data_IF_862379651218
#
_entry.id   IF_862379651218
#
_cell.length_a   1.000
_cell.length_b   1.000
_cell.length_c   1.000
_cell.angle_alpha   90.00
_cell.angle_beta   90.00
_cell.angle_gamma   90.00
#
_symmetry.space_group_name_H-M   'P 1'
#
loop_
_entity.id
_entity.type
_entity.pdbx_description
1 polymer ?
#
# COMPACT_ATOMS: atom_id res chain seq x y z
N UNK A 1 41.75 -23.86 -22.51
CA UNK A 1 40.95 -22.89 -22.81
C UNK A 1 40.19 -22.30 -21.66
N UNK A 2 41.01 -21.41 -20.76
CA UNK A 2 40.12 -21.27 -19.57
C UNK A 2 39.03 -20.17 -20.16
N UNK A 3 37.81 -20.70 -19.93
CA UNK A 3 36.54 -19.42 -19.54
C UNK A 3 36.52 -18.62 -18.53
N UNK A 4 37.02 -17.46 -19.09
CA UNK A 4 36.99 -16.55 -18.40
C UNK A 4 35.15 -16.47 -17.97
N UNK A 5 34.78 -16.78 -16.30
CA UNK A 5 33.78 -16.01 -15.41
C UNK A 5 33.24 -14.73 -16.25
N UNK A 6 32.09 -14.46 -16.71
CA UNK A 6 31.89 -13.02 -17.25
C UNK A 6 31.74 -11.92 -15.83
N UNK A 7 32.53 -10.75 -16.21
CA UNK A 7 32.91 -9.95 -15.74
C UNK A 7 31.62 -9.10 -15.05
N UNK A 8 31.34 -8.96 -13.40
CA UNK A 8 30.17 -8.75 -12.80
C UNK A 8 29.31 -7.60 -13.35
N UNK A 9 28.11 -7.63 -13.96
CA UNK A 9 27.84 -6.33 -14.79
C UNK A 9 27.86 -5.30 -13.61
N UNK A 10 27.49 -3.91 -14.01
CA UNK A 10 28.12 -2.81 -13.38
C UNK A 10 26.03 -2.39 -12.90
N UNK A 11 26.62 -2.41 -10.97
CA UNK A 11 25.51 -1.90 -10.63
C UNK A 11 24.89 -0.87 -10.94
N UNK A 12 23.33 -0.90 -11.78
CA UNK A 12 22.63 0.27 -12.28
C UNK A 12 22.07 0.86 -11.47
N UNK A 13 21.42 0.15 -10.54
CA UNK A 13 20.01 0.07 -9.24
C UNK A 13 20.25 -0.36 -7.92
N UNK A 14 20.10 0.76 -7.18
CA UNK A 14 20.00 0.10 -5.88
C UNK A 14 18.35 0.74 -5.41
N UNK A 15 17.80 -0.36 -4.02
CA UNK A 15 16.35 -0.36 -3.79
C UNK A 15 17.02 -0.61 -2.07
N UNK A 16 16.64 0.97 -1.50
CA UNK A 16 16.16 0.82 -0.02
C UNK A 16 15.13 0.46 0.83
N UNK A 17 14.31 -0.11 1.17
CA UNK A 17 13.21 -0.75 1.77
C UNK A 17 13.41 -0.83 3.16
N UNK A 18 12.04 -0.18 4.01
CA UNK A 18 11.78 -0.28 5.52
C UNK A 18 11.58 -1.81 5.57
N UNK A 19 10.97 -2.98 4.69
CA UNK A 19 11.42 -4.28 5.00
C UNK A 19 10.46 -4.86 3.80
N UNK A 20 10.71 -6.01 3.50
CA UNK A 20 10.16 -6.57 2.47
C UNK A 20 9.14 -7.94 2.71
N UNK A 21 9.78 -8.31 3.85
CA UNK A 21 9.06 -9.80 4.77
C UNK A 21 7.89 -9.54 5.15
N UNK A 22 7.76 -8.19 6.10
CA UNK A 22 6.74 -7.69 6.80
C UNK A 22 5.39 -7.76 5.79
N UNK A 23 3.97 -7.75 6.85
CA UNK A 23 2.61 -7.15 6.73
C UNK A 23 2.52 -6.14 6.57
N UNK A 24 2.04 -5.77 5.58
CA UNK A 24 0.85 -4.39 5.18
C UNK A 24 1.02 -3.88 4.15
N UNK A 25 0.17 -2.81 3.95
CA UNK A 25 0.33 -1.97 2.64
C UNK A 25 1.68 -1.63 2.06
N UNK A 26 2.63 -0.59 2.74
CA UNK A 26 3.89 -0.43 2.39
C UNK A 26 4.55 -1.34 2.01
N UNK A 27 4.59 -2.78 2.79
CA UNK A 27 5.06 -4.13 2.28
C UNK A 27 5.19 -4.74 1.35
N UNK A 28 3.62 -4.15 1.19
CA UNK A 28 3.23 -4.99 -0.61
C UNK A 28 3.50 -3.94 -1.10
N UNK A 29 2.89 -2.92 -1.45
CA UNK A 29 3.73 -2.01 -2.40
C UNK A 29 5.34 -2.29 -2.24
N UNK A 30 6.15 -2.38 -1.72
CA UNK A 30 7.47 -2.27 -1.89
C UNK A 30 7.94 -3.74 -2.34
N UNK A 31 7.05 -4.90 -2.29
CA UNK A 31 7.62 -6.01 -2.98
C UNK A 31 7.16 -5.32 -4.84
N UNK A 32 5.42 -5.05 -4.95
CA UNK A 32 5.37 -4.86 -5.98
C UNK A 32 6.46 -3.58 -7.11
N UNK A 33 7.20 -2.80 -6.51
CA UNK A 33 8.10 -1.99 -6.70
C UNK A 33 9.73 -3.07 -7.39
N UNK A 34 10.09 -3.33 -5.77
CA UNK A 34 11.11 -4.32 -6.04
C UNK A 34 10.40 -5.39 -7.23
N UNK A 35 9.01 -5.85 -7.40
CA UNK A 35 9.07 -7.06 -8.98
C UNK A 35 9.33 -6.79 -9.83
N UNK A 36 8.94 -5.17 -10.14
CA UNK A 36 8.66 -4.14 -11.44
C UNK A 36 10.38 -3.95 -11.73
N UNK A 37 10.99 -3.58 -10.55
CA UNK A 37 12.42 -3.15 -10.95
C UNK A 37 13.08 -4.47 -11.47
N UNK A 38 12.86 -5.66 -11.05
CA UNK A 38 13.92 -6.66 -11.37
C UNK A 38 13.02 -7.21 -12.75
N UNK A 39 11.81 -7.03 -13.37
CA UNK A 39 11.82 -7.07 -14.20
C UNK A 39 11.76 -6.19 -15.48
N UNK A 40 11.98 -5.16 -15.13
CA UNK A 40 12.63 -3.76 -15.89
C UNK A 40 14.05 -4.06 -16.13
N UNK A 41 14.71 -4.61 -15.17
CA UNK A 41 16.46 -4.53 -14.82
C UNK A 41 16.46 -6.19 -15.99
N UNK A 42 15.59 -6.89 -15.71
CA UNK A 42 15.67 -8.19 -16.89
C UNK A 42 16.24 -7.80 -18.08
N UNK A 43 14.70 -7.17 -18.62
CA UNK A 43 14.66 -6.71 -20.05
C UNK A 43 15.64 -5.52 -20.55
N UNK A 44 16.28 -4.82 -19.68
CA UNK A 44 17.46 -4.16 -20.06
C UNK A 44 18.91 -4.38 -20.01
N UNK A 45 19.10 -5.65 -19.54
CA UNK A 45 20.10 -6.05 -18.90
C UNK A 45 21.16 -5.40 -18.05
N UNK A 46 20.04 -5.00 -16.61
CA UNK A 46 20.23 -4.09 -15.80
C UNK A 46 21.14 -5.11 -14.67
N UNK A 47 21.53 -4.62 -13.29
CA UNK A 47 21.35 -5.09 -12.10
C UNK A 47 20.58 -4.26 -11.19
N UNK A 48 20.60 -4.67 -10.02
CA UNK A 48 19.79 -4.59 -9.01
C UNK A 48 20.57 -4.98 -7.98
N UNK A 49 20.45 -4.21 -7.01
CA UNK A 49 20.98 -4.05 -5.50
C UNK A 49 20.13 -4.31 -4.09
N UNK A 50 19.16 -4.87 -3.61
CA UNK A 50 17.90 -4.69 -2.82
C UNK A 50 18.56 -4.78 -1.37
N UNK A 51 18.08 -4.13 -0.22
CA UNK A 51 18.58 -3.68 0.97
C UNK A 51 16.96 -3.74 1.64
N UNK A 52 17.02 -4.24 2.84
CA UNK A 52 15.73 -4.36 3.67
C UNK A 52 16.14 -4.11 5.07
N UNK A 53 15.96 -2.79 5.79
CA UNK A 53 16.58 -2.42 7.00
C UNK A 53 15.72 -3.37 7.98
N UNK A 54 14.63 -3.68 8.50
CA UNK A 54 14.05 -4.25 9.31
C UNK A 54 13.70 -5.51 9.07
N UNK A 55 13.94 -6.32 7.65
CA UNK A 55 14.33 -7.63 7.43
C UNK A 55 15.08 -7.95 8.42
N UNK A 56 14.92 -9.72 8.72
CA UNK A 56 16.06 -10.71 9.32
C UNK A 56 17.66 -10.15 8.88
N UNK A 57 18.65 -10.40 10.07
CA UNK A 57 20.07 -10.25 9.24
C UNK A 57 20.53 -11.37 8.42
N UNK A 58 20.74 -11.52 7.01
CA UNK A 58 21.29 -12.35 6.02
C UNK A 58 20.55 -11.88 4.71
N UNK A 59 20.50 -12.60 3.77
CA UNK A 59 20.45 -13.08 2.98
C UNK A 59 18.76 -13.50 2.31
N UNK A 60 17.92 -12.89 1.86
CA UNK A 60 16.16 -13.95 1.84
C UNK A 60 16.15 -13.90 0.41
N UNK A 61 15.11 -14.61 0.20
CA UNK A 61 14.40 -14.74 -1.44
C UNK A 61 13.02 -15.00 -0.91
N UNK A 62 12.50 -14.56 -1.78
CA UNK A 62 10.85 -13.96 -1.82
C UNK A 62 10.46 -14.60 -3.50
N UNK A 63 9.66 -15.11 -3.42
CA UNK A 63 8.61 -15.63 -4.63
C UNK A 63 8.10 -14.18 -5.62
N UNK A 64 8.66 -14.02 -6.77
CA UNK A 64 7.63 -13.37 -7.73
C UNK A 64 7.24 -13.38 -8.39
N UNK A 65 6.26 -14.46 -8.86
CA UNK A 65 5.90 -14.77 -10.20
C UNK A 65 6.55 -16.00 -10.05
N UNK A 66 7.39 -16.19 -11.20
CA UNK A 66 8.14 -17.08 -12.11
C UNK A 66 9.22 -16.49 -11.58
N UNK A 67 9.90 -15.80 -10.98
CA UNK A 67 10.84 -15.14 -10.44
C UNK A 67 11.39 -15.15 -9.17
N UNK A 68 12.23 -15.10 -8.55
CA UNK A 68 12.90 -14.91 -7.00
C UNK A 68 13.35 -13.12 -7.20
N UNK A 69 13.15 -12.90 -5.87
CA UNK A 69 13.70 -11.66 -5.21
C UNK A 69 14.62 -11.97 -4.27
N UNK A 70 16.16 -11.95 -4.88
CA UNK A 70 16.85 -12.08 -4.10
C UNK A 70 17.39 -10.45 -3.00
N UNK A 71 17.19 -10.48 -1.67
CA UNK A 71 17.85 -9.00 -0.96
C UNK A 71 18.40 -9.12 -0.11
N UNK A 72 19.22 -8.38 0.69
CA UNK A 72 19.99 -8.38 2.37
C UNK A 72 19.11 -7.30 3.39
N UNK A 73 18.86 -8.33 3.96
CA UNK A 73 18.03 -7.84 5.84
C UNK A 73 19.15 -7.59 6.47
N UNK A 74 18.62 -6.54 6.80
CA UNK A 74 19.76 -6.11 8.35
C UNK A 74 18.92 -6.30 9.90
N UNK A 75 18.54 -7.06 10.12
CA UNK A 75 18.10 -6.88 11.61
C UNK A 75 17.92 -5.33 12.49
N UNK A 76 17.01 -4.82 11.80
CA UNK A 76 17.24 -3.23 12.33
C UNK A 76 18.34 -2.88 12.31
N UNK A 77 19.32 -2.91 12.19
CA UNK A 77 20.17 -2.94 12.47
C UNK A 77 21.40 -1.64 11.66
N UNK A 78 20.64 -0.26 12.08
CA UNK A 78 20.46 0.30 11.17
C UNK A 78 22.45 1.43 10.81
N UNK A 79 22.99 0.76 11.53
CA UNK A 79 24.61 0.98 11.42
C UNK A 79 25.59 0.33 10.13
N UNK A 80 25.10 -0.68 10.25
CA UNK A 80 25.12 -2.06 9.17
C UNK A 80 24.59 -2.06 7.33
N UNK A 81 23.09 -1.24 7.65
CA UNK A 81 22.66 -0.99 6.67
C UNK A 81 22.99 -0.04 6.04
N UNK A 82 23.52 1.50 6.65
CA UNK A 82 24.49 2.41 6.13
C UNK A 82 25.53 2.08 5.61
N UNK A 83 25.96 1.45 6.25
CA UNK A 83 27.62 0.69 5.58
C UNK A 83 27.22 0.37 4.38
N UNK A 84 26.39 -0.78 4.63
CA UNK A 84 25.71 -1.63 3.06
C UNK A 84 25.96 -0.60 2.21
N UNK A 85 24.87 0.63 2.24
CA UNK A 85 24.20 1.27 1.31
C UNK A 85 25.24 1.84 0.50
N UNK A 86 26.58 2.48 1.56
CA UNK A 86 27.76 3.19 1.32
C UNK A 86 28.75 2.50 0.68
N UNK A 87 29.08 1.23 1.16
CA UNK A 87 29.62 0.57 0.05
C UNK A 87 29.33 0.35 -1.09
N UNK A 88 27.72 0.20 -1.46
CA UNK A 88 27.14 0.05 -2.77
C UNK A 88 27.49 1.33 -3.55
N UNK A 89 26.90 2.59 -2.79
CA UNK A 89 27.05 3.86 -3.63
C UNK A 89 28.99 4.18 -4.14
N UNK A 90 29.93 3.68 -3.69
CA UNK A 90 30.81 3.66 -3.95
C UNK A 90 31.14 3.26 -5.36
N UNK A 91 30.59 2.13 -5.86
CA UNK A 91 30.27 1.67 -7.47
C UNK A 91 29.31 2.38 -8.06
N UNK A 92 28.85 3.60 -7.91
CA UNK A 92 28.66 4.67 -8.50
C UNK A 92 27.38 4.31 -9.30
N UNK A 93 26.33 3.88 -8.25
CA UNK A 93 24.73 2.97 -9.05
C UNK A 93 24.24 4.38 -10.15
N UNK A 94 23.31 4.49 -10.65
CA UNK A 94 22.70 5.02 -11.77
C UNK A 94 21.79 5.23 -10.80
N UNK A 95 20.76 4.94 -10.30
CA UNK A 95 19.52 5.10 -9.58
C UNK A 95 19.92 4.68 -8.22
N UNK A 96 18.97 5.71 -7.66
CA UNK A 96 19.06 4.77 -6.06
C UNK A 96 17.40 5.52 -5.66
N UNK A 97 16.79 4.16 -5.39
CA UNK A 97 15.33 4.51 -4.94
C UNK A 97 15.53 4.39 -3.23
N UNK A 98 14.31 4.65 -2.31
CA UNK A 98 14.24 4.70 -1.27
C UNK A 98 12.78 4.73 -1.30
N UNK A 99 12.34 3.44 -0.66
CA UNK A 99 11.25 3.34 -0.77
C UNK A 99 10.19 3.52 -0.03
N UNK A 100 10.88 4.61 1.05
CA UNK A 100 10.05 5.23 2.21
C UNK A 100 11.13 6.68 2.25
N UNK A 101 10.05 7.54 3.26
CA UNK A 101 10.40 8.79 3.07
C UNK A 101 11.87 8.93 4.32
N UNK A 102 11.31 8.27 5.25
CA UNK A 102 11.86 7.61 6.53
C UNK A 102 13.34 6.95 6.15
N UNK A 103 13.63 7.13 4.99
CA UNK A 103 15.07 6.70 4.46
C UNK A 103 15.95 7.34 3.19
N UNK A 104 15.25 8.83 3.18
CA UNK A 104 15.64 9.65 2.33
C UNK A 104 16.99 10.16 2.96
N UNK A 105 17.44 10.20 4.19
CA UNK A 105 18.47 10.75 5.10
C UNK A 105 19.96 9.94 4.46
N UNK A 106 19.89 8.70 4.27
CA UNK A 106 20.76 7.61 3.67
C UNK A 106 21.12 7.93 1.98
N UNK A 107 20.43 7.97 1.29
CA UNK A 107 20.04 8.61 0.19
C UNK A 107 20.88 9.90 0.18
N UNK A 108 21.09 10.77 0.79
CA UNK A 108 21.81 12.04 0.71
C UNK A 108 23.35 11.88 0.90
N UNK A 109 23.54 10.87 1.71
CA UNK A 109 24.95 10.20 1.83
C UNK A 109 25.41 9.57 0.90
N UNK A 110 24.51 8.55 0.20
CA UNK A 110 25.27 8.11 -0.95
C UNK A 110 25.40 8.89 -2.32
N UNK A 111 24.69 10.23 -2.63
CA UNK A 111 24.94 10.94 -3.23
C UNK A 111 26.09 11.96 -3.19
N UNK A 112 26.51 11.92 -1.89
CA UNK A 112 27.96 12.58 -1.72
C UNK A 112 29.02 11.57 -2.49
N UNK A 113 28.80 10.30 -2.07
CA UNK A 113 29.58 9.51 -2.62
C UNK A 113 29.79 9.49 -4.15
N UNK A 114 28.28 9.68 -4.77
CA UNK A 114 28.53 9.54 -6.11
C UNK A 114 27.52 10.41 -6.90
N UNK A 115 27.81 11.30 -6.93
CA UNK A 115 27.11 13.18 -7.17
C UNK A 115 26.36 12.65 -8.59
N UNK A 116 26.45 12.05 -9.54
CA UNK A 116 25.55 12.11 -10.38
C UNK A 116 24.42 10.78 -10.25
N UNK A 117 24.00 9.95 -9.65
CA UNK A 117 23.45 9.19 -8.83
C UNK A 117 22.34 10.08 -9.02
N UNK A 118 20.48 9.44 -9.61
CA UNK A 118 19.88 10.14 -9.24
C UNK A 118 18.97 9.51 -8.05
N UNK A 119 18.13 10.22 -7.19
CA UNK A 119 17.63 9.46 -5.63
C UNK A 119 16.05 9.95 -6.27
N UNK A 120 15.77 8.31 -6.46
CA UNK A 120 13.66 8.53 -5.66
C UNK A 120 13.39 8.37 -4.87
N UNK A 121 12.69 9.11 -4.37
CA UNK A 121 11.89 9.02 -2.67
C UNK A 121 10.57 8.61 -2.99
N UNK A 122 10.34 7.46 -2.37
CA UNK A 122 8.66 7.48 -2.33
C UNK A 122 7.81 7.83 -1.07
N UNK A 123 6.66 8.54 -1.42
CA UNK A 123 6.13 9.11 -0.62
C UNK A 123 4.70 8.10 -0.21
N UNK A 124 4.20 7.50 0.98
CA UNK A 124 3.04 6.52 1.09
C UNK A 124 1.93 7.57 1.50
N UNK A 125 1.96 8.51 1.93
CA UNK A 125 0.78 9.78 2.78
C UNK A 125 1.43 9.88 3.54
N UNK A 126 0.85 9.50 5.12
CA UNK A 126 0.35 10.06 6.11
C UNK A 126 1.92 10.56 6.99
N UNK A 127 3.12 9.87 6.55
CA UNK A 127 4.29 10.22 7.18
C UNK A 127 5.09 11.55 6.58
N UNK A 128 4.37 12.06 5.34
CA UNK A 128 4.90 13.71 4.68
C UNK A 128 3.95 14.35 5.09
N UNK A 129 2.31 14.13 5.58
CA UNK A 129 1.35 15.07 5.51
C UNK A 129 1.47 15.94 6.52
N UNK A 130 2.20 15.78 7.61
CA UNK A 130 3.38 16.93 8.71
C UNK A 130 4.57 17.06 8.50
N UNK A 131 5.19 18.22 8.94
CA UNK A 131 6.42 19.03 8.50
C UNK A 131 7.38 17.81 9.33
N UNK A 132 8.06 17.59 8.36
CA UNK A 132 9.16 16.23 8.50
C UNK A 132 10.44 17.18 9.72
N UNK A 133 11.02 16.40 10.32
CA UNK A 133 12.41 16.73 10.81
C UNK A 133 13.38 17.30 10.02
N UNK A 134 14.02 18.62 10.23
CA UNK A 134 14.90 19.10 9.54
C UNK A 134 15.98 18.33 8.52
N UNK A 135 16.45 17.34 9.43
CA UNK A 135 17.35 16.22 8.22
C UNK A 135 16.95 15.45 6.97
N UNK A 136 15.54 15.10 7.66
CA UNK A 136 14.73 13.73 6.38
C UNK A 136 13.94 14.89 5.46
N UNK A 137 13.57 16.28 5.94
CA UNK A 137 13.33 17.14 5.01
C UNK A 137 14.01 17.74 4.12
N UNK A 138 15.06 18.21 4.35
CA UNK A 138 16.60 18.63 3.24
C UNK A 138 16.68 17.24 2.34
N UNK A 139 17.10 15.97 3.21
CA UNK A 139 17.02 15.03 2.23
C UNK A 139 16.02 14.36 1.41
N UNK A 140 14.57 14.94 1.65
CA UNK A 140 13.61 14.49 0.76
C UNK A 140 13.77 15.67 -0.27
N UNK A 141 14.29 17.19 -0.17
CA UNK A 141 14.17 18.26 -0.86
C UNK A 141 15.57 17.70 -2.08
N UNK A 142 16.61 17.35 -1.48
CA UNK A 142 17.71 17.05 -2.17
C UNK A 142 17.33 15.82 -3.22
N UNK A 143 16.27 14.73 -3.34
CA UNK A 143 15.62 13.88 -4.15
C UNK A 143 15.68 14.39 -5.41
N UNK A 144 15.86 13.65 -6.54
CA UNK A 144 15.82 14.18 -8.16
C UNK A 144 14.53 14.39 -8.09
N UNK A 145 13.18 13.05 -7.61
CA UNK A 145 11.90 12.50 -8.06
C UNK A 145 11.79 12.27 -6.63
N UNK A 146 10.28 12.71 -6.57
CA UNK A 146 9.23 11.96 -5.31
C UNK A 146 8.39 11.53 -6.00
N UNK A 147 8.25 9.78 -5.90
CA UNK A 147 6.86 9.22 -6.01
C UNK A 147 6.01 9.37 -5.16
N UNK A 148 4.21 9.32 -5.75
CA UNK A 148 3.39 9.72 -4.48
C UNK A 148 2.22 9.02 -4.80
N UNK A 149 1.42 8.20 -4.61
CA UNK A 149 0.50 7.56 -4.81
C UNK A 149 -0.41 7.94 -5.36
N UNK A 150 -1.11 9.13 -4.58
CA UNK A 150 -2.17 9.84 -4.46
C UNK A 150 -2.13 11.35 -4.55
N UNK A 151 -3.16 12.17 -5.23
CA UNK A 151 -3.34 13.66 -5.32
C UNK A 151 -3.52 14.03 -3.80
N UNK A 152 -3.73 13.83 -2.67
CA UNK A 152 -3.60 14.28 -1.59
C UNK A 152 -2.30 14.53 -1.20
N UNK A 153 -1.46 13.29 -1.71
CA UNK A 153 -0.13 12.87 -1.20
C UNK A 153 1.05 14.01 -1.80
N UNK A 154 0.48 14.25 -2.89
CA UNK A 154 0.95 15.27 -3.84
C UNK A 154 1.07 16.81 -3.92
N UNK A 155 -0.57 16.80 -3.20
CA UNK A 155 0.11 18.48 -2.41
C UNK A 155 0.00 18.37 -1.55
N UNK A 156 0.12 17.81 -0.15
CA UNK A 156 0.90 17.46 1.06
C UNK A 156 2.31 17.69 0.79
N UNK A 157 3.22 17.21 -0.47
CA UNK A 157 4.63 17.42 -0.75
C UNK A 157 4.89 18.51 -1.08
N UNK A 158 4.05 19.11 -1.66
CA UNK A 158 3.64 21.06 -2.34
C UNK A 158 3.85 21.75 -1.12
N UNK A 159 2.38 21.31 -0.04
CA UNK A 159 2.24 22.46 0.23
C UNK A 159 2.89 22.60 2.17
N UNK A 160 3.12 21.28 2.25
CA UNK A 160 3.39 21.24 3.77
C UNK A 160 5.49 20.99 3.55
N UNK A 161 5.48 20.12 2.63
CA UNK A 161 7.32 19.87 2.56
C UNK A 161 7.90 20.60 1.91
N UNK A 162 7.03 21.77 1.31
CA UNK A 162 7.53 22.45 -0.23
C UNK A 162 8.60 22.14 -1.20
N UNK A 163 8.23 21.29 -1.58
CA UNK A 163 9.06 20.51 -2.43
C UNK A 163 8.27 21.04 -3.68
N UNK A 164 9.10 21.60 -4.81
CA UNK A 164 9.02 21.87 -6.31
C UNK A 164 7.99 20.82 -6.68
N UNK A 165 6.92 21.29 -7.72
CA UNK A 165 6.03 20.40 -7.99
C UNK A 165 6.82 19.39 -9.64
N UNK A 166 8.05 20.10 -10.02
CA UNK A 166 8.50 19.28 -11.36
C UNK A 166 9.44 18.34 -10.80
N UNK A 167 9.64 17.92 -9.63
CA UNK A 167 9.95 17.01 -8.98
C UNK A 167 9.32 15.81 -8.57
N UNK A 168 8.10 16.25 -8.19
CA UNK A 168 6.91 15.26 -8.11
C UNK A 168 6.36 14.46 -9.24
N UNK A 169 6.14 13.03 -8.67
CA UNK A 169 5.70 12.56 -10.05
C UNK A 169 4.18 11.63 -9.26
N UNK A 170 2.94 11.64 -9.65
CA UNK A 170 2.10 10.69 -9.34
C UNK A 170 2.24 9.07 -9.86
N UNK A 171 2.37 8.30 -9.30
CA UNK A 171 2.39 6.89 -9.65
C UNK A 171 1.26 6.22 -8.95
N UNK A 172 0.29 5.74 -8.93
CA UNK A 172 -0.70 4.94 -7.91
C UNK A 172 -0.44 3.90 -7.68
N UNK A 173 -0.03 3.37 -6.75
CA UNK A 173 0.12 1.94 -6.60
C UNK A 173 -0.42 1.12 -7.15
N UNK A 174 -0.54 -0.30 -7.46
CA UNK A 174 -0.75 -1.11 -8.56
C UNK A 174 -1.42 -2.49 -7.54
N UNK A 175 -3.09 -2.97 -7.79
CA UNK A 175 -3.36 -3.82 -6.99
C UNK A 175 -2.19 -5.49 -7.33
N UNK A 176 -2.00 -6.15 -6.21
CA UNK A 176 -1.58 -7.40 -6.48
C UNK A 176 -1.78 -8.14 -7.74
N UNK A 177 -1.68 -8.63 -8.31
CA UNK A 177 -1.88 -9.30 -9.39
C UNK A 177 -2.69 -10.92 -8.75
N UNK A 178 -2.27 -11.10 -7.64
CA UNK A 178 -2.43 -12.27 -6.91
C UNK A 178 -4.14 -12.32 -6.72
N UNK A 179 -3.97 -10.77 -5.85
CA UNK A 179 -5.28 -10.53 -5.56
C UNK A 179 -6.40 -10.18 -6.88
N UNK A 180 -6.09 -9.86 -7.85
CA UNK A 180 -6.44 -9.95 -8.69
C UNK A 180 -7.14 -11.58 -9.35
N UNK A 181 -6.55 -12.40 -9.30
CA UNK A 181 -6.20 -13.72 -9.94
C UNK A 181 -7.09 -14.10 -9.06
N UNK A 182 -7.40 -14.21 -7.64
CA UNK A 182 -8.26 -14.69 -6.58
C UNK A 182 -9.76 -13.90 -6.87
N UNK A 183 -9.80 -12.72 -6.73
CA UNK A 183 -11.01 -12.08 -7.39
C UNK A 183 -11.68 -12.57 -8.99
N UNK A 184 -10.90 -13.24 -9.44
CA UNK A 184 -11.81 -13.77 -10.70
C UNK A 184 -12.00 -15.04 -10.68
N UNK A 185 -11.82 -15.90 -9.15
CA UNK A 185 -12.18 -17.50 -8.97
C UNK A 185 -12.74 -17.60 -7.38
N UNK A 186 -13.47 -16.93 -7.07
CA UNK A 186 -13.91 -16.23 -5.44
C UNK A 186 -14.64 -17.73 -4.71
N UNK A 187 -15.03 -18.55 -5.85
CA UNK A 187 -16.12 -19.79 -5.01
C UNK A 187 -15.18 -20.38 -4.40
N UNK A 188 -13.71 -21.10 -4.95
CA UNK A 188 -12.44 -21.55 -4.20
C UNK A 188 -11.52 -21.23 -3.23
N UNK A 189 -12.24 -19.77 -2.84
CA UNK A 189 -11.11 -19.10 -1.28
C UNK A 189 -11.74 -19.78 -0.27
N UNK A 190 -10.96 -20.20 1.08
CA UNK A 190 -10.87 -21.00 2.14
C UNK A 190 -11.44 -19.67 2.86
N UNK A 191 -12.75 -19.88 3.65
CA UNK A 191 -13.33 -18.58 4.37
C UNK A 191 -12.63 -19.29 5.78
N UNK A 192 -12.04 -18.24 6.57
CA UNK A 192 -11.92 -18.06 7.69
C UNK A 192 -13.32 -19.08 8.44
N UNK A 193 -13.26 -19.88 9.85
CA UNK A 193 -14.34 -20.30 10.48
C UNK A 193 -14.91 -19.34 10.97
N UNK A 194 -14.66 -18.25 11.57
CA UNK A 194 -14.72 -16.93 12.13
C UNK A 194 -15.37 -15.98 11.61
N UNK A 195 -15.50 -15.95 10.29
CA UNK A 195 -16.18 -15.47 9.04
C UNK A 195 -17.50 -15.58 9.35
N UNK A 196 -18.26 -14.50 10.03
CA UNK A 196 -19.90 -14.48 9.98
C UNK A 196 -20.50 -14.32 8.55
N UNK A 197 -22.05 -14.94 9.38
CA UNK A 197 -23.14 -14.75 7.27
C UNK A 197 -23.26 -13.39 7.37
N UNK A 198 -24.00 -13.29 5.92
CA UNK A 198 -24.44 -12.16 5.64
C UNK A 198 -25.47 -11.79 6.10
N UNK A 199 -26.13 -10.60 6.81
CA UNK A 199 -25.21 -9.06 6.18
C UNK A 199 -23.91 -8.71 6.89
N UNK A 200 -22.78 -8.66 6.04
CA UNK A 200 -21.73 -8.21 6.93
C UNK A 200 -20.77 -7.18 6.13
N UNK A 201 -20.56 -6.40 7.27
CA UNK A 201 -20.22 -5.13 7.08
C UNK A 201 -18.46 -5.27 7.02
N UNK A 202 -17.54 -5.44 5.94
CA UNK A 202 -15.91 -5.54 6.21
C UNK A 202 -15.11 -4.58 6.44
N UNK A 203 -14.09 -3.94 7.33
CA UNK A 203 -13.11 -3.07 7.38
C UNK A 203 -11.79 -3.90 7.49
N UNK A 204 -11.01 -3.61 6.99
CA UNK A 204 -9.17 -4.21 6.77
C UNK A 204 -8.35 -3.38 7.41
N UNK A 205 -7.30 -3.53 8.18
CA UNK A 205 -6.47 -2.46 8.70
C UNK A 205 -5.40 -2.67 10.05
N UNK A 206 -4.36 -2.02 9.51
CA UNK A 206 -4.03 -2.00 11.03
C UNK A 206 -4.53 -1.03 12.09
N UNK A 207 -4.77 -1.94 13.32
CA UNK A 207 -5.39 -1.28 14.39
C UNK A 207 -4.42 -1.10 15.53
N UNK A 208 -3.85 0.14 15.07
CA UNK A 208 -2.83 0.75 15.81
C UNK A 208 -3.37 2.00 16.81
N UNK A 209 -2.74 1.61 18.18
CA UNK A 209 -3.38 3.34 18.91
C UNK A 209 -3.33 4.58 18.16
N UNK A 210 -1.95 4.53 17.22
CA UNK A 210 -1.43 5.88 16.40
C UNK A 210 -2.78 6.03 15.53
N UNK A 211 -3.42 4.95 14.77
CA UNK A 211 -3.94 5.13 13.18
C UNK A 211 -5.51 4.93 13.88
N UNK A 212 -6.19 5.43 14.91
CA UNK A 212 -7.70 5.46 15.20
C UNK A 212 -8.34 6.35 13.90
N UNK A 213 -7.63 7.72 13.38
CA UNK A 213 -7.97 8.03 12.64
C UNK A 213 -8.70 6.92 10.86
N UNK A 214 -8.38 6.02 11.27
CA UNK A 214 -8.91 4.59 10.46
C UNK A 214 -10.77 4.48 11.00
N UNK A 215 -11.00 5.05 11.53
CA UNK A 215 -12.72 4.92 12.04
C UNK A 215 -13.48 3.35 12.45
N UNK A 216 -12.67 2.98 12.81
CA UNK A 216 -13.15 1.88 13.20
C UNK A 216 -14.15 1.83 14.34
N UNK A 217 -13.92 3.18 15.40
CA UNK A 217 -14.91 3.05 16.46
C UNK A 217 -15.94 3.57 16.13
N UNK A 218 -16.05 4.67 14.48
CA UNK A 218 -17.30 4.70 14.04
C UNK A 218 -18.31 3.62 13.60
N UNK A 219 -17.24 2.52 12.90
CA UNK A 219 -18.09 1.33 12.07
C UNK A 219 -18.46 0.67 13.69
N UNK A 220 -18.56 0.35 14.86
CA UNK A 220 -18.84 -0.02 15.63
C UNK A 220 -20.02 0.80 16.19
N UNK A 221 -19.75 2.14 16.01
CA UNK A 221 -21.15 3.00 17.06
C UNK A 221 -22.26 2.81 15.91
N UNK A 222 -22.04 2.97 14.02
CA UNK A 222 -22.78 2.65 13.96
C UNK A 222 -23.39 0.95 13.61
N UNK A 223 -22.71 0.12 13.93
CA UNK A 223 -23.15 -1.30 14.05
C UNK A 223 -24.31 -1.22 15.05
N UNK A 224 -24.19 -0.75 16.18
CA UNK A 224 -25.28 -1.04 17.35
C UNK A 224 -25.99 -0.23 16.82
N UNK A 225 -26.42 1.24 16.30
CA UNK A 225 -27.54 2.23 15.75
C UNK A 225 -28.28 1.07 14.68
N UNK A 226 -27.65 0.22 14.07
CA UNK A 226 -27.82 -0.20 12.64
C UNK A 226 -28.69 -1.64 12.81
N UNK A 227 -28.14 -2.42 14.12
CA UNK A 227 -28.89 -3.69 14.53
C UNK A 227 -30.34 -3.64 14.73
N UNK A 228 -31.06 -2.05 15.08
CA UNK A 228 -32.36 -1.59 15.59
C UNK A 228 -33.21 -2.02 14.53
N UNK A 229 -32.68 -2.05 13.26
CA UNK A 229 -33.18 -2.50 11.76
C UNK A 229 -33.01 -3.41 11.04
N UNK A 230 -31.70 -4.02 11.31
CA UNK A 230 -30.81 -5.00 10.63
C UNK A 230 -30.61 -6.40 11.84
N UNK A 231 -30.90 -7.11 12.65
CA UNK A 231 -30.88 -7.82 13.40
C UNK A 231 -29.31 -8.93 13.55
N UNK A 232 -29.86 -9.31 11.95
CA UNK A 232 -28.56 -9.89 11.84
C UNK A 232 -27.13 -9.38 11.40
N UNK A 233 -27.00 -7.92 11.41
CA UNK A 233 -25.70 -7.30 10.99
C UNK A 233 -24.58 -7.38 11.41
N UNK A 234 -23.50 -7.61 10.48
CA UNK A 234 -22.11 -7.96 11.63
C UNK A 234 -21.04 -7.10 11.07
N UNK A 235 -20.59 -6.92 11.69
CA UNK A 235 -19.14 -5.98 11.51
C UNK A 235 -17.97 -7.08 11.63
N UNK A 236 -16.96 -7.54 10.34
CA UNK A 236 -15.94 -8.58 10.11
C UNK A 236 -14.42 -7.56 10.32
N UNK A 237 -13.75 -7.02 11.29
CA UNK A 237 -12.69 -6.33 11.42
C UNK A 237 -11.29 -7.48 10.83
N UNK A 238 -11.34 -6.98 9.99
CA UNK A 238 -9.33 -7.63 9.79
C UNK A 238 -8.42 -6.87 10.29
N UNK A 239 -7.61 -7.30 10.58
CA UNK A 239 -6.26 -7.21 10.98
C UNK A 239 -5.93 -7.44 12.51
N UNK A 240 -4.77 -6.61 12.61
CA UNK A 240 -4.15 -6.29 14.02
C UNK A 240 -3.47 -5.25 14.70
N UNK A 241 -3.38 -5.01 15.90
CA UNK A 241 -3.13 -3.90 16.33
C UNK A 241 -3.08 -3.52 17.78
N UNK A 242 -2.08 -2.45 18.32
CA UNK A 242 -2.16 -2.40 19.84
C UNK A 242 -3.43 -1.99 20.17
N UNK A 243 -4.45 -1.15 19.49
CA UNK A 243 -5.49 -1.00 19.95
C UNK A 243 -6.96 -2.02 19.84
N UNK A 244 -6.80 -2.93 19.39
CA UNK A 244 -7.63 -4.00 19.25
C UNK A 244 -7.98 -4.29 21.31
N UNK A 245 -7.59 -4.03 22.29
CA UNK A 245 -8.22 -4.31 23.40
C UNK A 245 -9.20 -3.60 23.06
N UNK A 246 -8.69 -1.89 22.92
CA UNK A 246 -9.66 -0.88 23.03
C UNK A 246 -11.10 -0.77 22.24
N UNK A 247 -10.83 -1.90 21.24
CA UNK A 247 -12.00 -1.99 20.06
C UNK A 247 -13.08 -2.69 20.69
N UNK A 248 -11.77 -3.31 21.55
CA UNK A 248 -13.12 -4.69 21.73
C UNK A 248 -13.88 -4.42 23.02
N UNK A 249 -13.33 -3.76 24.31
CA UNK A 249 -14.36 -2.69 25.11
C UNK A 249 -14.77 -2.23 24.35
N UNK A 250 -14.75 -1.62 23.46
CA UNK A 250 -16.11 -0.29 22.91
C UNK A 250 -16.87 -1.30 22.52
N UNK A 251 -16.91 -2.13 21.73
CA UNK A 251 -17.92 -3.36 21.43
C UNK A 251 -18.50 -3.78 22.63
N UNK A 252 -18.42 -4.10 23.64
CA UNK A 252 -18.50 -5.08 24.54
C UNK A 252 -19.53 -3.45 25.22
N UNK A 253 -19.24 -2.73 25.75
CA UNK A 253 -19.85 -0.97 25.88
C UNK A 253 -20.89 -0.71 25.38
N UNK A 254 -20.83 -0.89 24.26
CA UNK A 254 -22.10 -0.72 23.42
C UNK A 254 -22.93 -1.60 22.79
N UNK A 255 -22.69 -2.97 23.81
CA UNK A 255 -23.91 -4.22 23.44
C UNK A 255 -23.68 -5.08 22.17
N UNK A 256 -22.82 -4.93 21.61
CA UNK A 256 -22.22 -5.82 20.07
C UNK A 256 -21.22 -6.28 20.26
N UNK A 257 -20.79 -7.04 21.31
CA UNK A 257 -19.15 -7.45 21.49
C UNK A 257 -20.03 -8.68 20.64
N UNK A 258 -20.92 -9.46 20.13
CA UNK A 258 -21.42 -10.94 19.45
C UNK A 258 -21.26 -10.49 18.25
N UNK A 259 -21.35 -9.56 17.32
CA UNK A 259 -21.41 -8.98 16.19
C UNK A 259 -20.40 -8.18 15.77
N UNK A 260 -19.67 -7.94 16.25
CA UNK A 260 -18.34 -7.52 15.94
C UNK A 260 -17.21 -9.16 16.40
N UNK A 261 -16.45 -9.33 14.95
CA UNK A 261 -15.71 -10.19 14.47
C UNK A 261 -14.48 -9.66 14.44
N UNK A 262 -13.31 -9.49 15.25
CA UNK A 262 -12.18 -9.34 15.05
C UNK A 262 -10.86 -10.45 14.57
N UNK A 263 -10.75 -10.22 13.25
CA UNK A 263 -10.15 -11.52 12.89
C UNK A 263 -8.70 -11.32 12.03
N UNK A 264 -7.50 -11.94 13.00
CA UNK A 264 -6.30 -11.84 13.22
C UNK A 264 -5.51 -12.57 12.41
N UNK A 265 -4.40 -12.66 11.86
CA UNK A 265 -3.41 -13.63 11.53
C UNK A 265 -3.87 -14.48 9.99
N UNK A 266 -4.61 -13.68 9.54
CA UNK A 266 -5.42 -14.41 8.03
C UNK A 266 -4.15 -14.10 7.27
N UNK A 267 -4.48 -15.65 6.28
CA UNK A 267 -3.36 -15.72 5.22
C UNK A 267 -3.66 -14.81 4.18
N UNK A 268 -3.31 -14.45 2.96
CA UNK A 268 -3.66 -14.00 1.87
C UNK A 268 -5.08 -14.60 0.86
N UNK A 269 -5.37 -15.50 1.28
CA UNK A 269 -6.54 -16.04 0.70
C UNK A 269 -7.84 -16.20 1.48
N UNK A 270 -7.41 -16.41 3.00
CA UNK A 270 -8.38 -16.48 4.02
C UNK A 270 -9.11 -14.42 4.01
N UNK A 271 -8.11 -13.73 3.62
CA UNK A 271 -8.56 -12.40 3.54
C UNK A 271 -9.19 -12.19 2.40
N UNK A 272 -8.93 -12.52 1.23
CA UNK A 272 -9.58 -12.71 -0.30
C UNK A 272 -10.90 -13.07 -0.13
N UNK A 273 -10.83 -14.72 0.84
CA UNK A 273 -11.85 -14.55 1.01
C UNK A 273 -13.22 -14.47 2.10
N UNK A 274 -12.25 -13.06 2.66
CA UNK A 274 -13.24 -12.07 3.38
C UNK A 274 -13.73 -11.01 2.51
N UNK A 275 -13.17 -10.75 1.90
CA UNK A 275 -13.62 -9.35 0.67
C UNK A 275 -15.02 -10.43 0.24
N UNK A 276 -14.46 -11.55 -0.72
CA UNK A 276 -15.39 -12.00 -1.96
C UNK A 276 -16.47 -12.29 -0.76
N UNK A 277 -16.72 -13.17 0.34
CA UNK A 277 -18.17 -13.07 1.30
C UNK A 277 -18.49 -11.97 1.95
N UNK A 278 -18.16 -10.49 1.96
CA UNK A 278 -18.64 -9.40 2.11
C UNK A 278 -19.66 -8.75 1.72
N UNK A 279 -20.32 -7.64 2.40
CA UNK A 279 -21.91 -7.48 1.33
C UNK A 279 -21.46 -5.92 1.19
N UNK A 280 -20.42 -5.41 1.98
CA UNK A 280 -20.17 -3.78 2.04
C UNK A 280 -18.83 -4.35 2.37
N UNK A 281 -17.77 -3.08 2.16
CA UNK A 281 -16.45 -3.05 2.40
C UNK A 281 -16.47 -1.22 2.91
N UNK A 282 -16.42 -1.09 4.35
CA UNK A 282 -16.61 0.39 4.98
C UNK A 282 -15.01 0.59 5.54
N UNK A 283 -14.54 1.85 4.96
CA UNK A 283 -13.05 2.57 5.67
C UNK A 283 -13.30 4.07 6.12
N UNK A 284 -14.30 4.34 6.82
CA UNK A 284 -14.02 5.51 7.02
C UNK A 284 -13.15 7.08 7.73
N UNK A 285 -11.53 6.28 7.30
CA UNK A 285 -10.78 6.94 7.78
C UNK A 285 -10.38 8.31 7.12
N UNK A 286 -10.19 9.04 7.80
CA UNK A 286 -9.44 10.60 7.43
C UNK A 286 -8.03 10.81 7.33
N UNK A 287 -7.50 9.73 7.28
CA UNK A 287 -5.85 9.97 6.96
C UNK A 287 -5.54 8.86 6.01
N UNK A 288 -5.90 8.31 5.15
CA UNK A 288 -5.74 7.03 4.28
C UNK A 288 -4.69 7.81 2.91
N UNK A 289 -3.41 7.29 2.85
CA UNK A 289 -2.04 7.70 1.69
C UNK A 289 -2.72 6.94 0.75
N UNK A 290 -3.25 6.22 0.74
CA UNK A 290 -3.89 5.60 -0.61
C UNK A 290 -4.92 4.58 -0.75
N UNK A 291 -5.00 3.47 0.19
CA UNK A 291 -5.55 2.95 0.87
C UNK A 291 -5.52 1.46 -0.56
N UNK A 292 -4.96 0.88 -0.47
CA UNK A 292 -4.79 -0.58 -1.00
C UNK A 292 -6.04 -1.56 -0.80
N UNK A 293 -6.29 -1.29 0.23
CA UNK A 293 -7.69 -2.05 0.62
C UNK A 293 -9.09 -1.84 0.25
N UNK A 294 -8.81 -0.61 -0.20
CA UNK A 294 -10.02 0.20 -1.44
C UNK A 294 -10.18 -0.91 -2.70
N UNK A 295 -8.72 -0.96 -3.33
CA UNK A 295 -8.70 -1.63 -4.57
C UNK A 295 -9.26 -3.42 -4.38
N UNK A 296 -8.42 -3.71 -3.09
CA UNK A 296 -8.62 -5.25 -3.04
C UNK A 296 -9.91 -5.42 -2.70
N UNK A 297 -10.70 -4.57 -1.71
CA UNK A 297 -12.25 -4.51 -2.07
C UNK A 297 -13.25 -4.38 -3.07
N UNK A 298 -12.64 -3.31 -4.02
CA UNK A 298 -13.36 -3.61 -5.38
C UNK A 298 -12.56 -4.33 -6.32
N UNK A 299 -11.76 -5.02 -6.20
CA UNK A 299 -11.22 -5.82 -7.25
C UNK A 299 -12.44 -7.27 -6.97
N UNK A 300 -12.85 -7.64 -5.87
CA UNK A 300 -14.31 -8.59 -5.47
C UNK A 300 -15.56 -7.91 -5.54
N UNK A 301 -15.68 -6.76 -6.43
CA UNK A 301 -17.06 -5.95 -6.38
C UNK A 301 -17.88 -5.89 -5.46
N UNK A 302 -17.21 -5.21 -4.49
CA UNK A 302 -17.55 -4.93 -3.03
C UNK A 302 -18.18 -3.28 -3.40
N UNK A 303 -18.98 -2.74 -3.07
CA UNK A 303 -19.46 -1.54 -2.84
C UNK A 303 -18.77 -1.10 -1.59
N UNK A 304 -18.35 0.49 -1.86
CA UNK A 304 -17.37 0.87 -0.70
C UNK A 304 -17.92 2.02 -0.06
N UNK A 305 -17.87 2.27 1.33
CA UNK A 305 -18.42 3.01 1.71
C UNK A 305 -16.93 3.82 2.78
N UNK A 306 -16.56 5.38 2.52
CA UNK A 306 -14.83 5.71 2.79
C UNK A 306 -15.52 7.35 3.10
N UNK A 307 -14.51 7.80 3.82
CA UNK A 307 -14.45 9.26 3.98
C UNK A 307 -14.17 9.68 3.29
N UNK A 308 -14.42 11.11 2.84
CA UNK A 308 -14.12 11.85 1.36
C UNK A 308 -12.72 12.84 1.83
N UNK A 309 -11.83 11.95 2.38
CA UNK A 309 -10.41 12.45 2.86
C UNK A 309 -9.23 11.71 2.21
N UNK A 310 -8.14 12.37 2.15
CA UNK A 310 -6.81 11.79 1.56
C UNK A 310 -6.51 10.69 0.41
N UNK A 311 -6.01 9.79 0.76
CA UNK A 311 -6.29 8.53 -0.90
C UNK A 311 -7.50 8.06 -1.14
N UNK A 312 -8.53 8.18 -0.63
CA UNK A 312 -9.50 7.97 -0.92
C UNK A 312 -10.40 8.67 -1.67
N UNK A 313 -10.55 9.15 -2.23
CA UNK A 313 -10.58 10.67 -3.21
C UNK A 313 -9.99 9.94 -4.27
N UNK A 314 -9.34 9.74 -4.64
CA UNK A 314 -8.44 9.30 -5.77
C UNK A 314 -9.38 7.83 -6.30
N UNK A 315 -9.49 6.83 -5.33
CA UNK A 315 -10.07 6.05 -5.24
C UNK A 315 -11.72 5.68 -5.81
N UNK A 316 -12.41 6.42 -4.94
CA UNK A 316 -13.86 5.87 -4.60
C UNK A 316 -14.25 7.26 -5.21
N UNK A 317 -14.58 7.35 -6.09
CA UNK A 317 -15.99 8.36 -6.83
C UNK A 317 -17.50 8.10 -6.65
N UNK A 318 -17.69 9.11 -5.60
CA UNK A 318 -18.77 9.10 -5.38
C UNK A 318 -20.24 8.42 -5.98
N UNK A 319 -21.41 7.73 -5.08
CA UNK A 319 -22.10 7.40 -6.49
C UNK A 319 -22.00 6.87 -7.66
N UNK A 320 -20.93 6.47 -7.57
CA UNK A 320 -19.81 5.68 -9.17
C UNK A 320 -19.79 4.43 -8.63
N UNK A 321 -18.69 4.39 -7.56
CA UNK A 321 -18.27 3.11 -7.38
C UNK A 321 -18.21 2.65 -5.94
N UNK A 322 -18.63 3.83 -5.29
CA UNK A 322 -18.66 3.60 -3.84
C UNK A 322 -20.01 4.77 -3.23
N UNK A 323 -19.76 5.06 -1.68
CA UNK A 323 -19.97 6.32 -1.41
C UNK A 323 -19.46 7.06 -0.18
N UNK A 324 -19.04 8.32 -0.65
CA UNK A 324 -18.37 9.57 0.06
C UNK A 324 -19.35 9.82 1.09
N UNK A 325 -18.24 10.01 2.55
CA UNK A 325 -19.03 10.87 3.46
C UNK A 325 -18.30 11.96 3.49
N UNK A 326 -18.70 12.93 4.38
CA UNK A 326 -18.11 13.74 5.18
C UNK A 326 -16.92 13.12 6.55
N UNK A 327 -15.36 13.13 6.62
CA UNK A 327 -14.87 12.97 7.27
C UNK A 327 -15.15 13.57 8.83
N UNK A 328 -15.77 11.86 9.73
CA UNK A 328 -16.00 11.69 11.04
C UNK A 328 -17.48 12.51 11.14
N UNK A 329 -18.16 12.33 10.28
CA UNK A 329 -19.76 12.31 10.25
C UNK A 329 -20.34 11.00 10.55
N UNK A 330 -20.87 10.32 11.87
CA UNK A 330 -21.45 9.47 11.83
C UNK A 330 -22.96 9.30 11.25
N UNK A 331 -23.42 10.72 11.31
CA UNK A 331 -24.97 9.96 10.82
C UNK A 331 -24.68 9.81 8.82
N UNK A 332 -24.05 10.61 8.08
CA UNK A 332 -23.67 10.28 7.04
C UNK A 332 -23.30 8.43 6.57
N UNK A 333 -22.22 8.46 7.87
CA UNK A 333 -21.88 7.36 7.31
C UNK A 333 -23.00 5.95 7.80
N UNK A 334 -24.30 6.16 8.93
CA UNK A 334 -25.12 5.16 9.39
C UNK A 334 -25.89 5.15 8.09
N UNK A 335 -26.01 6.51 7.24
CA UNK A 335 -27.22 7.02 6.00
C UNK A 335 -26.58 6.24 4.81
N UNK A 336 -25.21 5.68 4.99
CA UNK A 336 -24.90 5.67 3.87
C UNK A 336 -24.65 3.93 3.57
N UNK A 337 -24.48 3.13 5.00
CA UNK A 337 -24.66 1.93 5.47
C UNK A 337 -25.79 1.20 5.28
N UNK A 338 -26.90 2.36 5.41
CA UNK A 338 -28.62 1.97 5.91
C UNK A 338 -28.65 1.52 4.25
N UNK A 339 -28.52 2.71 3.41
CA UNK A 339 -28.36 3.19 1.84
C UNK A 339 -28.00 1.51 1.08
N UNK A 340 -26.88 0.95 1.52
CA UNK A 340 -26.54 -0.10 1.12
C UNK A 340 -27.00 -1.71 1.34
N UNK A 341 -27.72 -1.41 2.60
CA UNK A 341 -27.68 -2.55 3.30
C UNK A 341 -29.31 -2.60 2.69
N UNK A 342 -29.98 -1.73 2.30
CA UNK A 342 -31.29 -1.80 2.14
C UNK A 342 -31.61 -1.98 0.46
N UNK A 343 -30.75 -1.52 -0.56
CA UNK A 343 -30.61 -2.00 -1.94
C UNK A 343 -29.43 -1.99 -2.70
N UNK A 344 -29.97 -3.89 -3.02
CA UNK A 344 -29.01 -5.15 -3.30
C UNK A 344 -28.41 -4.53 -4.51
N UNK A 345 -29.37 -4.21 -5.34
CA UNK A 345 -29.37 -3.13 -7.13
C UNK A 345 -28.05 -2.30 -7.14
N UNK A 346 -28.20 -1.52 -6.06
CA UNK A 346 -27.07 -0.25 -5.68
C UNK A 346 -25.69 -1.25 -5.50
N UNK A 347 -25.67 -1.46 -4.05
CA UNK A 347 -24.56 -2.42 -3.94
C UNK A 347 -24.21 -3.18 -5.29
N UNK A 348 -24.84 -4.09 -6.17
CA UNK A 348 -24.13 -4.34 -6.94
C UNK A 348 -23.79 -3.39 -7.93
N UNK A 349 -24.65 -2.59 -8.34
CA UNK A 349 -24.00 -1.48 -9.47
C UNK A 349 -22.65 -0.82 -9.25
N UNK A 350 -22.52 -0.37 -7.30
CA UNK A 350 -21.48 0.45 -7.64
C UNK A 350 -20.40 -0.99 -7.29
N UNK A 351 -20.45 -1.87 -6.55
CA UNK A 351 -19.34 -2.97 -6.66
C UNK A 351 -18.62 -3.31 -8.33
N UNK A 352 -19.83 -3.67 -9.16
CA UNK A 352 -19.14 -4.12 -10.89
C UNK A 352 -18.13 -3.08 -10.99
N UNK A 353 -18.88 -1.33 -10.95
CA UNK A 353 -18.13 -0.28 -11.64
C UNK A 353 -16.81 -0.32 -10.81
N UNK A 354 -16.62 -0.53 -9.61
CA UNK A 354 -15.24 -0.76 -8.33
C UNK A 354 -13.95 -1.34 -9.05
N UNK A 355 -14.93 -2.92 -9.69
CA UNK A 355 -14.12 -3.83 -10.23
C UNK A 355 -13.09 -3.73 -11.50
N UNK A 356 -14.11 -2.58 -12.90
CA UNK A 356 -13.85 -2.77 -13.84
C UNK A 356 -12.87 -1.11 -13.62
N UNK A 357 -13.18 -0.57 -12.97
CA UNK A 357 -11.85 0.94 -12.56
C UNK A 357 -10.75 0.03 -12.64
N UNK A 358 -10.65 -0.78 -11.09
CA UNK A 358 -9.30 -1.59 -11.04
C UNK A 358 -8.74 -2.25 -11.53
N UNK A 359 -9.92 -3.14 -12.56
CA UNK A 359 -9.09 -3.78 -13.82
C UNK A 359 -8.60 -3.07 -15.01
N UNK A 360 -8.64 -1.65 -14.93
CA UNK A 360 -8.40 -1.05 -16.05
C UNK A 360 -7.27 -0.26 -15.77
N UNK A 361 -7.56 0.59 -14.27
CA UNK A 361 -6.32 1.49 -13.52
C UNK A 361 -5.74 1.10 -13.04
N UNK A 362 -5.44 0.41 -11.97
CA UNK A 362 -4.68 -0.30 -10.93
C UNK A 362 -3.89 -1.95 -11.82
N UNK A 363 -3.79 -2.02 -12.47
CA UNK A 363 -2.60 -3.25 -13.48
C UNK A 363 -1.16 -3.17 -12.99
N UNK A 364 -0.94 -4.42 -12.69
CA UNK A 364 0.86 -4.38 -12.25
C UNK A 364 1.78 -4.16 -13.49
N UNK A 365 1.36 -4.19 -14.79
CA UNK A 365 1.40 -3.93 -15.96
C UNK A 365 1.47 -2.03 -16.40
N UNK A 366 0.46 -1.83 -16.19
CA UNK A 366 0.14 -0.14 -16.12
C UNK A 366 1.05 0.13 -15.57
N UNK A 367 1.33 -0.03 -13.80
CA UNK A 367 2.38 0.50 -13.07
C UNK A 367 3.43 0.42 -13.36
N UNK A 368 4.27 -0.97 -13.87
CA UNK A 368 5.43 -1.29 -14.45
C UNK A 368 5.95 -0.55 -15.52
N UNK A 369 4.96 0.00 -16.45
CA UNK A 369 5.59 0.70 -17.84
C UNK A 369 5.43 2.51 -17.42
N UNK A 370 4.63 2.66 -16.58
CA UNK A 370 4.70 4.04 -16.00
C UNK A 370 6.43 3.99 -15.08
N UNK A 371 6.55 3.20 -14.65
CA UNK A 371 7.76 3.11 -13.63
C UNK A 371 9.00 3.31 -14.10
N UNK A 372 8.88 2.51 -15.34
CA UNK A 372 10.14 2.49 -16.56
C UNK A 372 10.11 3.75 -17.14
N UNK A 373 9.00 4.41 -17.17
CA UNK A 373 9.04 5.90 -18.15
C UNK A 373 10.21 6.68 -17.13
N UNK A 374 9.56 6.71 -15.53
CA UNK A 374 10.11 7.45 -14.30
C UNK A 374 11.35 6.90 -14.49
N UNK A 375 11.81 5.46 -14.55
CA UNK A 375 13.32 5.37 -14.16
C UNK A 375 14.37 5.89 -15.55
N UNK A 376 13.69 5.73 -17.16
CA UNK A 376 14.50 6.35 -18.04
C UNK A 376 14.44 7.67 -17.99
N UNK A 377 13.39 8.51 -17.41
CA UNK A 377 13.78 9.83 -16.90
C UNK A 377 14.75 10.03 -16.50
N UNK A 378 15.50 9.21 -15.51
CA UNK A 378 16.59 9.95 -14.73
C UNK A 378 17.63 9.28 -15.43
N UNK A 379 18.13 8.52 -16.71
CA UNK A 379 19.11 8.39 -17.87
C UNK A 379 19.43 7.01 -17.58
N UNK A 380 18.33 6.11 -17.02
CA UNK A 380 18.58 4.72 -17.62
C UNK A 380 17.46 4.26 -19.14
N UNK A 381 18.21 5.10 -19.93
CA UNK A 381 18.00 4.58 -21.26
C UNK A 381 18.58 3.33 -21.40
N UNK A 382 17.71 2.45 -22.67
CA UNK A 382 17.98 1.36 -22.86
C UNK A 382 19.56 1.64 -23.35
N UNK A 383 20.42 0.37 -22.92
CA UNK A 383 21.63 0.38 -23.60
C UNK A 383 21.30 0.33 -24.79
N UNK A 384 22.00 0.71 -25.90
CA UNK A 384 22.08 0.77 -27.15
C UNK A 384 22.05 -0.78 -27.97
N UNK A 385 20.97 -1.42 -28.50
CA UNK A 385 21.21 -3.32 -28.61
C UNK A 385 22.62 -3.20 -29.48
N UNK A 386 23.48 -4.01 -28.78
CA UNK A 386 24.97 -4.56 -29.54
C UNK A 386 24.86 -4.76 -30.96
#
# INVERSE_FOLDING_TARGET
MTSSAPSPKPIQLVGLFPDLLGIGGIQEVSRQTVRALLDISAQNGWSASLLGLNDSAGVHELPAGENKITFRGFGRSKLRFILAALQIARKKPRVVLAAHANLAPITSWMKRLAPRTKIIVMAHGVEVWQPLPARRHAALLAADIALAASTSTVQKLTEVQQMPLEKIRKLPWPLDPEVLAMAGAPANLPAPAAFPPSPVILTVGRWAASEQYKGVDDLVRALAYLRATFPSLTLAAVGAGDDLPRLQKLAADLGVAGEVRFLTGLSKSELAACYARADIFALPSTGEGFGLVFLEAMAFAKPIVAAAAGGSTDLVEDKVNGLLIPPRDQAALIQALDQLLRDHSLRSTLGQRGAEIVRRKNRFDLFQSQFAAILAACGLDSLPSP
#
